data_IF_048807096575
#
_entry.id   IF_048807096575
#
_cell.length_a   1.000
_cell.length_b   1.000
_cell.length_c   1.000
_cell.angle_alpha   90.00
_cell.angle_beta   90.00
_cell.angle_gamma   90.00
#
_symmetry.space_group_name_H-M   'P 1'
#
loop_
_entity.id
_entity.type
_entity.pdbx_description
1 polymer ?
#
# COMPACT_ATOMS: atom_id res chain seq x y z
N UNK A 1 0.48 -5.42 -29.72
CA UNK A 1 -0.27 -7.04 -29.82
C UNK A 1 -0.63 -7.37 -28.44
N UNK A 2 -1.27 -7.72 -28.05
CA UNK A 2 -1.80 -7.61 -26.77
C UNK A 2 -1.31 -9.33 -26.36
N UNK A 3 -1.06 -9.69 -25.45
CA UNK A 3 -0.37 -10.45 -24.79
C UNK A 3 -1.68 -11.72 -24.81
N UNK A 4 -1.58 -12.79 -24.68
CA UNK A 4 -2.51 -14.03 -24.31
C UNK A 4 -3.51 -13.77 -23.15
N UNK A 5 -4.41 -13.71 -22.55
CA UNK A 5 -4.79 -14.21 -21.18
C UNK A 5 -4.03 -14.90 -19.91
N UNK A 6 -3.84 -16.06 -21.12
CA UNK A 6 -2.93 -16.84 -19.59
C UNK A 6 -2.03 -16.31 -19.36
N UNK A 7 -1.21 -15.64 -20.67
CA UNK A 7 0.47 -15.46 -19.93
C UNK A 7 0.26 -14.00 -19.13
N UNK A 8 -0.90 -13.16 -18.73
CA UNK A 8 -0.98 -11.93 -17.77
C UNK A 8 -1.30 -12.52 -16.33
N UNK A 9 -2.05 -13.71 -16.72
CA UNK A 9 -2.24 -14.21 -15.79
C UNK A 9 -1.56 -14.94 -14.87
N UNK A 10 -0.73 -15.56 -15.13
CA UNK A 10 1.03 -15.86 -14.90
C UNK A 10 1.87 -14.77 -14.82
N UNK A 11 1.99 -14.18 -15.31
CA UNK A 11 3.06 -12.75 -14.67
C UNK A 11 2.58 -12.03 -13.88
N UNK A 12 1.18 -11.91 -13.38
CA UNK A 12 0.60 -11.45 -11.94
C UNK A 12 0.78 -12.35 -11.11
N UNK A 13 0.11 -14.00 -11.28
CA UNK A 13 0.51 -14.74 -10.18
C UNK A 13 2.02 -15.11 -9.92
N UNK A 14 2.81 -14.66 -10.69
CA UNK A 14 4.80 -14.65 -10.28
C UNK A 14 4.85 -13.07 -9.40
N UNK A 15 4.16 -12.29 -10.43
CA UNK A 15 4.41 -10.98 -9.36
C UNK A 15 4.42 -10.93 -7.67
N UNK A 16 2.99 -11.51 -7.56
CA UNK A 16 2.73 -11.67 -6.52
C UNK A 16 2.97 -12.83 -5.41
N UNK A 17 3.72 -13.57 -5.92
CA UNK A 17 4.82 -14.43 -5.04
C UNK A 17 5.89 -13.88 -4.47
N UNK A 18 6.66 -13.31 -6.02
CA UNK A 18 7.94 -12.41 -5.39
C UNK A 18 7.33 -11.45 -4.23
N UNK A 19 6.20 -10.79 -4.48
CA UNK A 19 5.76 -9.32 -3.28
C UNK A 19 5.39 -10.28 -2.12
N UNK A 20 5.06 -11.12 -2.02
CA UNK A 20 4.64 -12.49 -1.04
C UNK A 20 5.88 -12.64 0.01
N UNK A 21 6.72 -13.13 -0.87
CA UNK A 21 7.90 -13.76 -0.20
C UNK A 21 8.46 -12.53 0.21
N UNK A 22 8.73 -11.31 0.05
CA UNK A 22 9.58 -9.67 0.43
C UNK A 22 8.48 -9.58 1.79
N UNK A 23 7.08 -9.81 2.04
CA UNK A 23 6.47 -9.53 2.56
C UNK A 23 6.64 -10.27 4.06
N UNK A 24 6.71 -11.74 3.91
CA UNK A 24 7.43 -12.55 4.42
C UNK A 24 8.36 -11.83 5.74
N UNK A 25 9.86 -11.57 4.33
CA UNK A 25 10.96 -11.46 5.30
C UNK A 25 10.85 -10.00 5.95
N UNK A 26 9.96 -9.27 5.27
CA UNK A 26 9.63 -7.81 5.93
C UNK A 26 9.18 -7.64 6.92
N UNK A 27 8.58 -9.03 7.99
CA UNK A 27 7.45 -8.68 9.13
C UNK A 27 9.11 -8.96 10.09
N UNK A 28 10.23 -9.22 10.12
CA UNK A 28 10.67 -9.29 11.03
C UNK A 28 12.30 -8.55 10.58
N UNK A 29 12.31 -8.05 9.56
CA UNK A 29 13.57 -7.55 8.85
C UNK A 29 13.17 -5.84 8.22
N UNK A 30 14.54 -5.13 8.51
CA UNK A 30 14.25 -3.90 7.78
C UNK A 30 14.50 -4.18 6.34
N UNK A 31 13.86 -2.75 5.73
CA UNK A 31 14.48 -2.90 4.01
C UNK A 31 15.82 -2.96 3.38
N UNK A 32 16.61 -2.58 4.70
CA UNK A 32 18.32 -2.71 4.29
C UNK A 32 18.98 -4.24 4.14
N UNK A 33 18.00 -4.74 5.24
CA UNK A 33 18.01 -6.30 5.99
C UNK A 33 18.24 -7.05 4.48
N UNK A 34 17.19 -6.56 3.74
CA UNK A 34 16.03 -8.13 2.77
C UNK A 34 16.77 -7.39 1.24
N UNK A 35 17.56 -8.39 0.84
CA UNK A 35 18.36 -8.75 -0.13
C UNK A 35 17.01 -9.49 -1.42
N UNK A 36 17.96 -9.23 -2.76
CA UNK A 36 16.64 -9.82 -4.28
C UNK A 36 17.25 -11.43 -3.57
N UNK A 37 18.59 -11.84 -3.50
CA UNK A 37 18.82 -13.46 -3.49
C UNK A 37 17.94 -13.80 -2.67
N UNK A 38 17.02 -13.17 -1.06
CA UNK A 38 17.07 -13.69 -0.16
C UNK A 38 15.68 -13.72 -0.35
N UNK A 39 15.00 -12.65 -0.97
CA UNK A 39 13.87 -12.52 -1.51
C UNK A 39 13.23 -14.21 -2.75
N UNK A 40 14.38 -14.27 -3.61
CA UNK A 40 14.35 -15.32 -4.27
C UNK A 40 14.16 -17.03 -4.18
N UNK A 41 14.88 -17.05 -2.93
CA UNK A 41 15.15 -18.08 -1.99
C UNK A 41 13.61 -18.45 -1.37
N UNK A 42 13.32 -17.50 -1.51
CA UNK A 42 11.43 -17.64 -0.99
C UNK A 42 10.22 -17.79 -1.82
N UNK A 43 10.94 -18.24 -2.75
CA UNK A 43 9.96 -18.32 -4.26
C UNK A 43 10.07 -19.22 -5.08
N UNK A 44 9.60 -20.12 -5.67
CA UNK A 44 9.23 -21.36 -6.43
C UNK A 44 10.34 -21.82 -8.05
N UNK A 45 11.08 -20.20 -8.15
CA UNK A 45 11.75 -20.08 -9.22
C UNK A 45 12.93 -19.31 -9.15
N UNK A 46 13.90 -19.43 -10.11
CA UNK A 46 15.12 -18.77 -9.46
C UNK A 46 15.23 -17.27 -9.48
N UNK A 47 16.19 -16.40 -9.03
CA UNK A 47 16.80 -15.14 -8.68
C UNK A 47 16.93 -14.67 -9.84
N UNK A 48 17.20 -15.48 -11.29
CA UNK A 48 17.67 -15.10 -12.58
C UNK A 48 16.16 -14.31 -13.22
N UNK A 49 15.13 -15.41 -12.70
CA UNK A 49 13.57 -15.18 -13.35
C UNK A 49 12.96 -13.92 -12.64
N UNK A 50 13.62 -13.44 -11.33
CA UNK A 50 13.20 -12.21 -11.07
C UNK A 50 13.52 -10.90 -11.81
N UNK A 51 14.03 -11.17 -11.82
CA UNK A 51 14.43 -9.71 -13.41
C UNK A 51 13.34 -9.84 -14.49
N UNK A 52 12.84 -10.51 -14.23
CA UNK A 52 11.86 -10.64 -15.59
C UNK A 52 10.72 -9.82 -15.04
N UNK A 53 10.22 -9.38 -14.17
CA UNK A 53 9.27 -9.29 -13.41
C UNK A 53 9.71 -7.93 -12.57
N UNK A 54 10.84 -7.58 -11.58
CA UNK A 54 11.45 -6.55 -11.00
C UNK A 54 12.59 -6.15 -10.86
N UNK A 55 13.04 -5.30 -11.20
CA UNK A 55 14.41 -4.57 -12.25
C UNK A 55 15.18 -4.22 -10.31
N UNK A 56 14.37 -3.92 -9.48
CA UNK A 56 15.23 -3.57 -7.99
C UNK A 56 14.24 -4.20 -7.28
N UNK A 57 14.85 -4.06 -5.81
CA UNK A 57 14.51 -4.18 -4.56
C UNK A 57 13.03 -3.15 -4.16
N UNK A 58 14.02 -2.46 -5.01
CA UNK A 58 12.72 -0.92 -4.71
C UNK A 58 11.70 -1.20 -5.06
N UNK A 59 11.40 -1.63 -6.66
CA UNK A 59 10.37 -2.38 -7.38
C UNK A 59 9.30 -2.73 -6.19
N UNK A 60 10.04 -3.96 -5.62
CA UNK A 60 9.48 -4.81 -5.16
C UNK A 60 8.68 -4.37 -3.84
N UNK A 61 9.42 -3.91 -3.03
CA UNK A 61 8.78 -2.91 -1.86
C UNK A 61 7.81 -1.97 -2.73
N UNK A 62 7.74 -1.08 -3.49
CA UNK A 62 6.97 -0.55 -3.80
C UNK A 62 5.43 -0.80 -4.30
N UNK A 63 5.64 -2.39 -5.25
CA UNK A 63 4.61 -3.35 -5.27
C UNK A 63 3.55 -3.91 -3.77
N UNK A 64 4.41 -3.95 -2.98
CA UNK A 64 4.39 -4.10 -1.63
C UNK A 64 3.64 -3.38 -1.13
N UNK A 65 4.11 -1.95 -0.98
CA UNK A 65 3.40 -0.83 -0.57
C UNK A 65 2.24 -0.64 -1.19
N UNK A 66 1.79 -0.99 -2.29
CA UNK A 66 0.64 -0.63 -3.49
C UNK A 66 -0.39 -1.19 -3.12
N UNK A 67 0.32 -2.70 -2.58
CA UNK A 67 -0.97 -3.99 -2.19
C UNK A 67 -1.19 -3.75 -1.12
N UNK A 68 -0.47 -3.08 -0.12
CA UNK A 68 -0.83 -2.48 1.40
C UNK A 68 -1.88 -1.29 1.60
N UNK A 69 -2.16 -0.41 0.34
CA UNK A 69 -2.39 0.67 0.22
C UNK A 69 -4.11 0.27 -0.32
N UNK A 70 -4.15 -0.39 -0.90
CA UNK A 70 -5.02 -1.40 -1.65
C UNK A 70 -5.90 -1.83 -1.03
N UNK A 71 -5.32 -2.73 0.07
CA UNK A 71 -6.21 -3.44 1.18
C UNK A 71 -6.74 -2.69 1.66
N UNK A 72 -5.77 -1.28 2.64
CA UNK A 72 -6.52 -0.38 3.35
C UNK A 72 -7.73 -0.10 2.78
N UNK A 73 -7.71 0.35 1.43
CA UNK A 73 -9.00 1.07 1.06
C UNK A 73 -10.05 0.24 0.96
N UNK A 74 -10.08 -0.88 0.66
CA UNK A 74 -10.67 -2.06 0.95
C UNK A 74 -11.61 -2.28 2.59
N UNK A 75 -10.67 -1.80 3.49
CA UNK A 75 -11.01 -1.65 5.24
C UNK A 75 -11.84 -0.37 5.35
N UNK A 76 -11.24 0.82 4.25
CA UNK A 76 -11.97 2.48 4.17
C UNK A 76 -13.87 2.03 3.91
N UNK A 77 -13.36 1.35 2.92
CA UNK A 77 -14.96 1.34 2.05
C UNK A 77 -15.84 0.00 2.61
N UNK A 78 -15.28 -0.75 3.72
CA UNK A 78 -16.33 -1.79 4.61
C UNK A 78 -17.13 -0.65 5.81
N UNK A 79 -15.75 0.05 6.59
CA UNK A 79 -15.87 0.71 7.20
C UNK A 79 -17.43 1.99 6.44
N UNK A 80 -16.88 2.43 5.62
CA UNK A 80 -18.24 2.95 5.02
C UNK A 80 -19.18 3.10 4.77
N UNK A 81 -19.29 1.72 4.12
CA UNK A 81 -20.57 1.18 3.92
C UNK A 81 -20.93 -0.03 4.93
N UNK A 82 -20.14 -0.48 6.02
CA UNK A 82 -20.80 -1.17 7.37
C UNK A 82 -21.71 -0.12 7.97
N UNK A 83 -21.58 1.38 8.37
CA UNK A 83 -22.23 2.48 9.09
C UNK A 83 -23.44 3.41 8.07
N UNK A 84 -24.73 3.44 8.69
CA UNK A 84 -25.27 4.49 8.31
C UNK A 84 -24.70 6.03 8.90
N UNK A 85 -24.25 5.95 10.31
CA UNK A 85 -23.97 7.09 10.93
C UNK A 85 -22.40 6.59 11.99
N UNK A 86 -21.97 7.54 12.02
CA UNK A 86 -20.92 7.43 13.08
C UNK A 86 -20.66 9.10 13.54
N UNK A 87 -20.36 9.09 15.43
CA UNK A 87 -19.88 10.33 16.35
C UNK A 87 -18.47 10.33 15.46
N UNK A 88 -17.77 11.38 15.99
CA UNK A 88 -16.37 11.91 15.98
C UNK A 88 -15.29 10.89 16.72
N UNK A 89 -15.70 10.28 17.95
CA UNK A 89 -15.47 9.27 18.56
C UNK A 89 -14.76 7.95 18.02
N UNK A 90 -16.60 7.21 17.57
CA UNK A 90 -16.97 6.20 16.97
C UNK A 90 -15.94 6.34 15.67
N UNK A 91 -16.05 7.02 14.85
CA UNK A 91 -15.24 7.16 14.01
C UNK A 91 -13.64 7.00 13.85
N UNK A 92 -13.33 8.01 14.63
CA UNK A 92 -11.89 7.73 15.29
C UNK A 92 -11.43 6.38 15.39
N UNK A 93 -12.15 5.66 16.48
CA UNK A 93 -11.77 4.24 17.31
C UNK A 93 -11.70 3.07 15.41
N UNK A 94 -12.76 3.39 14.89
CA UNK A 94 -13.04 2.45 13.26
C UNK A 94 -12.17 2.96 12.93
N UNK A 95 -11.69 4.30 12.41
CA UNK A 95 -10.47 4.49 11.80
C UNK A 95 -9.05 3.87 12.47
N UNK A 96 -8.96 4.33 13.31
CA UNK A 96 -7.94 3.39 14.01
C UNK A 96 -7.44 1.98 14.01
N UNK A 97 -8.95 1.46 13.96
CA UNK A 97 -8.86 0.01 13.71
C UNK A 97 -8.77 -0.73 12.52
N UNK A 98 -8.70 0.54 10.78
CA UNK A 98 -8.30 -0.13 10.34
C UNK A 98 -7.09 -0.43 10.15
N UNK A 99 -6.16 0.71 10.75
CA UNK A 99 -4.35 0.55 10.66
C UNK A 99 -4.52 0.17 11.75
N UNK A 100 -4.75 -0.57 13.05
CA UNK A 100 -4.58 -1.58 13.65
C UNK A 100 -4.10 -2.89 12.85
N UNK A 101 -4.71 -3.57 12.10
CA UNK A 101 -4.69 -4.80 11.00
C UNK A 101 -3.82 -4.41 10.01
N UNK A 102 -3.18 -3.13 10.01
CA UNK A 102 -2.05 -2.69 8.58
C UNK A 102 -0.89 -2.27 9.14
N UNK A 103 -0.63 -2.87 10.13
CA UNK A 103 1.01 -2.98 10.86
C UNK A 103 1.87 -2.74 9.95
N UNK A 104 1.83 -3.19 9.05
CA UNK A 104 2.85 -3.49 7.62
C UNK A 104 2.54 -2.10 6.56
N UNK A 105 1.89 -1.51 7.06
CA UNK A 105 1.60 -0.60 6.06
C UNK A 105 2.29 0.17 6.39
N UNK A 106 1.48 0.83 8.08
CA UNK A 106 2.15 2.01 8.48
C UNK A 106 4.08 1.94 8.66
N UNK A 107 4.65 0.28 8.56
CA UNK A 107 6.32 0.17 8.93
C UNK A 107 6.72 1.15 7.64
N UNK A 108 5.70 0.74 6.01
CA UNK A 108 6.36 1.08 5.04
C UNK A 108 6.28 2.53 4.96
N UNK A 109 5.14 3.21 5.58
CA UNK A 109 4.74 4.50 5.56
C UNK A 109 6.36 5.44 6.44
N UNK A 110 7.05 4.76 7.71
CA UNK A 110 7.81 4.76 8.31
C UNK A 110 9.22 5.12 7.51
N UNK A 111 9.18 4.25 6.13
CA UNK A 111 10.83 4.38 5.15
C UNK A 111 10.70 5.76 4.42
N UNK A 112 12.32 5.82 4.29
CA UNK A 112 12.36 6.91 3.38
C UNK A 112 12.00 6.89 1.77
N UNK A 113 10.92 7.21 1.46
CA UNK A 113 10.30 6.61 0.11
C UNK A 113 11.24 7.49 -1.21
N UNK A 114 12.29 8.84 -0.88
CA UNK A 114 13.20 9.30 -1.90
C UNK A 114 14.04 7.89 -2.55
N UNK A 115 14.28 7.24 -2.12
CA UNK A 115 15.87 6.40 -2.82
C UNK A 115 14.80 4.77 -3.53
N UNK A 116 13.36 4.81 -3.41
CA UNK A 116 12.42 3.84 -3.63
C UNK A 116 12.15 4.75 -5.46
N UNK A 117 11.70 6.09 -5.28
CA UNK A 117 11.79 6.23 -6.54
C UNK A 117 12.60 6.74 -7.16
N UNK A 118 13.58 7.08 -6.78
CA UNK A 118 14.61 7.11 -7.68
C UNK A 118 15.31 5.80 -8.54
N UNK A 119 15.48 4.66 -7.84
CA UNK A 119 15.81 3.65 -8.46
C UNK A 119 14.28 2.95 -9.06
N UNK A 120 13.43 3.13 -9.40
CA UNK A 120 11.93 2.11 -9.87
C UNK A 120 11.60 2.62 -11.20
N UNK A 121 11.42 1.94 -12.09
CA UNK A 121 10.74 2.14 -13.45
C UNK A 121 9.21 3.04 -13.22
N UNK A 122 9.28 4.25 -14.30
CA UNK A 122 8.02 4.99 -13.86
C UNK A 122 6.58 4.26 -14.06
N UNK A 123 6.41 3.02 -14.84
CA UNK A 123 5.56 2.45 -14.48
C UNK A 123 4.53 2.14 -13.27
N UNK A 124 6.06 1.34 -12.32
CA UNK A 124 6.20 0.99 -10.87
C UNK A 124 5.24 2.23 -10.31
N UNK A 125 6.18 3.32 -10.15
CA UNK A 125 5.66 4.37 -9.55
C UNK A 125 4.48 4.85 -9.86
N UNK A 126 3.96 5.11 -11.18
CA UNK A 126 2.60 5.59 -11.21
C UNK A 126 1.58 4.85 -10.98
N UNK A 127 1.72 3.97 -10.67
CA UNK A 127 0.71 2.16 -10.15
C UNK A 127 0.65 2.77 -8.38
N UNK A 128 1.75 2.60 -7.55
CA UNK A 128 2.48 3.28 -6.32
C UNK A 128 1.02 4.50 -5.97
N UNK A 129 1.35 5.37 -6.93
CA UNK A 129 1.22 6.75 -6.76
C UNK A 129 -0.48 6.78 -6.87
N UNK A 130 -1.03 5.98 -7.95
CA UNK A 130 -2.34 5.96 -7.59
C UNK A 130 -3.32 5.19 -6.58
N UNK A 131 -2.48 4.04 -5.98
CA UNK A 131 -2.86 3.44 -4.91
C UNK A 131 -3.06 4.73 -3.68
N UNK A 132 -1.54 5.30 -3.26
CA UNK A 132 -1.41 6.34 -2.66
C UNK A 132 -2.67 7.65 -2.84
N UNK A 133 -2.90 7.67 -3.71
CA UNK A 133 -4.02 8.54 -4.13
C UNK A 133 -5.90 8.25 -4.02
N UNK A 134 -5.36 7.63 -4.69
CA UNK A 134 -6.90 6.27 -3.81
C UNK A 134 -6.60 6.10 -2.20
N UNK A 135 -5.90 6.09 -1.33
CA UNK A 135 -6.39 6.10 0.12
C UNK A 135 -6.73 7.74 0.40
N UNK A 136 -6.42 8.01 0.04
CA UNK A 136 -6.37 9.40 0.25
C UNK A 136 -8.07 10.18 -0.41
N UNK A 137 -8.77 9.38 -1.30
CA UNK A 137 -9.90 9.46 -1.20
C UNK A 137 -10.71 8.15 -1.16
N UNK A 138 -10.40 7.26 -0.20
CA UNK A 138 -11.23 6.43 0.31
C UNK A 138 -11.81 7.11 1.42
N UNK A 139 -10.69 8.34 2.14
CA UNK A 139 -10.41 8.55 4.01
C UNK A 139 -11.55 9.60 3.56
N UNK A 140 -11.53 10.67 2.27
CA UNK A 140 -12.06 11.82 1.96
C UNK A 140 -13.93 10.90 1.79
N UNK A 141 -14.44 9.94 0.99
CA UNK A 141 -15.30 9.39 1.14
C UNK A 141 -16.37 9.11 2.39
N UNK A 142 -15.19 8.95 3.22
CA UNK A 142 -15.43 8.24 4.65
C UNK A 142 -15.86 9.92 5.79
N UNK A 143 -15.33 10.70 5.39
CA UNK A 143 -15.61 12.17 5.85
C UNK A 143 -16.98 12.93 5.57
N UNK A 144 -16.96 12.48 4.10
CA UNK A 144 -17.76 13.24 3.58
C UNK A 144 -19.26 12.91 3.98
N UNK A 145 -19.65 11.46 4.49
CA UNK A 145 -20.65 10.41 4.39
C UNK A 145 -20.94 10.76 5.70
N UNK A 146 -20.02 10.55 7.10
CA UNK A 146 -19.89 10.81 8.22
C UNK A 146 -20.20 12.16 8.62
N UNK A 147 -19.74 13.27 8.44
CA UNK A 147 -19.63 14.40 8.43
C UNK A 147 -20.16 15.51 7.26
N UNK A 148 -20.81 15.40 6.89
CA UNK A 148 -21.24 16.04 5.53
C UNK A 148 -21.44 17.96 6.02
N UNK A 149 -21.12 18.31 7.32
CA UNK A 149 -20.94 19.85 7.26
C UNK A 149 -19.74 20.08 7.19
N UNK A 150 -18.64 19.57 6.56
CA UNK A 150 -17.30 19.80 6.83
C UNK A 150 -16.85 20.20 5.44
N UNK A 151 -16.67 21.19 5.35
CA UNK A 151 -16.25 22.17 4.26
C UNK A 151 -15.22 21.37 3.51
N UNK A 152 -14.79 21.50 1.99
CA UNK A 152 -13.59 20.84 1.36
C UNK A 152 -12.06 21.30 2.05
N UNK A 153 -12.26 22.69 2.63
CA UNK A 153 -10.89 23.35 3.76
C UNK A 153 -10.83 22.21 4.54
N UNK A 154 -12.20 21.51 5.30
CA UNK A 154 -12.07 20.85 6.45
C UNK A 154 -11.32 19.72 6.28
N UNK A 155 -11.55 19.25 4.99
CA UNK A 155 -11.69 17.43 4.55
C UNK A 155 -10.19 17.90 4.03
N UNK A 156 -9.61 18.73 3.65
CA UNK A 156 -8.19 18.58 2.76
C UNK A 156 -7.56 19.46 4.04
N UNK A 157 -7.57 19.92 5.00
CA UNK A 157 -6.70 19.98 7.13
C UNK A 157 -6.78 18.64 7.71
N UNK A 158 -7.77 17.90 7.31
CA UNK A 158 -8.22 16.52 7.83
C UNK A 158 -7.02 15.45 7.34
N UNK A 159 -6.62 15.47 5.94
CA UNK A 159 -5.93 15.19 5.17
C UNK A 159 -4.07 15.15 5.56
N UNK A 160 -4.14 16.99 5.53
CA UNK A 160 -2.83 17.24 5.80
C UNK A 160 -2.15 16.85 6.85
N UNK A 161 -3.48 16.59 8.23
CA UNK A 161 -2.80 16.57 9.42
C UNK A 161 -2.38 14.71 9.57
N UNK A 162 -3.81 14.23 9.02
CA UNK A 162 -3.67 12.69 9.57
C UNK A 162 -2.68 11.77 9.29
N UNK A 163 -1.99 11.84 7.12
CA UNK A 163 -1.40 11.52 6.50
C UNK A 163 0.24 11.42 6.99
N UNK A 164 0.47 12.92 7.18
CA UNK A 164 2.23 13.05 8.00
C UNK A 164 1.86 12.48 8.99
N UNK A 165 0.60 12.54 9.79
CA UNK A 165 1.06 11.64 11.15
C UNK A 165 0.84 10.13 11.02
N UNK A 166 0.19 9.83 10.43
CA UNK A 166 0.27 7.89 9.81
C UNK A 166 2.34 7.63 9.38
N UNK A 167 3.06 8.60 9.24
CA UNK A 167 4.40 8.27 8.88
C UNK A 167 5.61 8.37 10.33
N UNK A 168 5.18 9.11 11.31
CA UNK A 168 5.62 9.09 12.08
C UNK A 168 4.86 7.93 13.38
N UNK A 169 4.08 7.48 13.57
CA UNK A 169 3.52 5.85 14.28
C UNK A 169 4.32 4.92 13.78
N UNK A 170 5.11 4.56 13.57
CA UNK A 170 5.94 3.07 13.63
C UNK A 170 7.28 3.99 13.56
#
# INVERSE_FOLDING_TARGET
TAMPRGSEELTNARKAEIVNACAVLYETRSFKEITLKEIGEKTSFTRTSIYNYFQTKEEIFLALFQREYEAWIEDLDALRCGHRKLSVDAFSDELAHTLERRERLLKLMAMNHYDMEANSRIENLVAFKKAYGGSLLAVTHCLEKFFPRMTDEDVQGFLYAFFPFMFGIY
#
